data_IF_558884249213
#
_entry.id   IF_558884249213
#
_cell.length_a   1.000
_cell.length_b   1.000
_cell.length_c   1.000
_cell.angle_alpha   90.00
_cell.angle_beta   90.00
_cell.angle_gamma   90.00
#
_symmetry.space_group_name_H-M   'P 1'
#
loop_
_entity.id
_entity.type
_entity.pdbx_description
1 polymer ?
#
# COMPACT_ATOMS: atom_id res chain seq x y z
N UNK A 1 12.80 -13.95 17.99
CA UNK A 1 12.59 -14.03 16.29
C UNK A 1 12.66 -13.37 15.62
N UNK A 2 12.11 -12.29 15.37
CA UNK A 2 12.77 -11.40 14.32
C UNK A 2 14.24 -10.36 13.87
N UNK A 3 14.47 -10.56 14.74
CA UNK A 3 16.10 -9.52 15.31
C UNK A 3 16.71 -11.13 14.18
N UNK A 4 16.81 -12.25 15.11
CA UNK A 4 17.60 -13.66 14.61
C UNK A 4 17.40 -13.69 12.84
N UNK A 5 15.84 -13.67 12.50
CA UNK A 5 15.89 -13.82 10.99
C UNK A 5 16.40 -12.55 10.15
N UNK A 6 15.89 -11.41 10.76
CA UNK A 6 16.67 -10.54 9.83
C UNK A 6 18.55 -10.56 9.91
N UNK A 7 18.97 -10.75 10.80
CA UNK A 7 20.44 -10.87 10.60
C UNK A 7 20.91 -12.07 9.43
N UNK A 8 20.09 -13.38 10.01
CA UNK A 8 19.99 -14.28 8.96
C UNK A 8 19.93 -14.12 7.57
N UNK A 9 19.01 -12.81 7.48
CA UNK A 9 18.80 -12.59 5.84
C UNK A 9 19.64 -11.54 5.50
N UNK A 10 20.55 -11.14 6.28
CA UNK A 10 21.77 -10.00 5.97
C UNK A 10 22.85 -10.39 5.39
N UNK A 11 22.85 -11.72 6.29
CA UNK A 11 24.29 -12.44 6.00
C UNK A 11 23.88 -13.59 4.65
N UNK A 12 22.89 -13.57 4.12
CA UNK A 12 22.35 -14.29 3.16
C UNK A 12 21.71 -13.82 1.62
N UNK A 13 21.20 -12.56 1.76
CA UNK A 13 20.94 -11.42 0.83
C UNK A 13 22.09 -10.14 0.93
N UNK A 14 23.03 -10.07 1.95
CA UNK A 14 23.39 -8.66 1.90
C UNK A 14 22.43 -7.77 3.00
N UNK A 15 22.87 -7.25 3.77
CA UNK A 15 22.52 -5.82 4.28
C UNK A 15 22.18 -4.82 3.43
N UNK A 16 22.79 -4.45 3.13
CA UNK A 16 22.07 -3.22 1.49
C UNK A 16 21.01 -3.59 0.64
N UNK A 17 21.25 -4.87 0.75
CA UNK A 17 19.80 -5.28 -0.19
C UNK A 17 18.51 -5.28 0.55
N UNK A 18 18.29 -5.29 1.76
CA UNK A 18 17.38 -4.93 2.61
C UNK A 18 16.66 -3.69 2.14
N UNK A 19 15.19 -3.83 2.03
CA UNK A 19 14.69 -2.96 1.38
C UNK A 19 13.47 -2.44 3.09
N UNK A 20 12.73 -3.19 3.29
CA UNK A 20 11.83 -2.77 4.81
C UNK A 20 11.77 -3.94 5.77
N UNK A 21 10.79 -3.59 6.38
CA UNK A 21 10.39 -4.18 7.54
C UNK A 21 8.86 -4.00 7.47
N UNK A 22 8.01 -4.71 7.21
CA UNK A 22 6.31 -5.16 6.54
C UNK A 22 5.60 -5.43 8.10
N UNK A 23 4.99 -4.35 8.66
CA UNK A 23 4.24 -5.41 10.29
C UNK A 23 2.91 -5.35 9.66
N UNK A 24 2.40 -6.42 9.47
CA UNK A 24 1.43 -7.22 9.54
C UNK A 24 0.44 -7.54 10.53
N UNK A 25 -0.76 -6.46 10.84
CA UNK A 25 -1.75 -6.65 12.09
C UNK A 25 -2.55 -8.11 11.68
N UNK A 26 -2.45 -9.11 12.45
CA UNK A 26 -2.74 -10.49 12.11
C UNK A 26 -3.99 -11.00 13.19
N UNK A 27 -4.69 -10.02 14.06
CA UNK A 27 -5.24 -10.30 14.73
C UNK A 27 -6.48 -8.84 14.84
N UNK A 28 -7.30 -9.35 15.10
CA UNK A 28 -8.58 -7.66 15.09
C UNK A 28 -8.93 -7.31 16.76
N UNK A 29 -8.34 -8.53 18.16
CA UNK A 29 -8.49 -8.58 19.62
C UNK A 29 -7.23 -8.94 19.62
N UNK A 30 -6.78 -8.48 21.26
CA UNK A 30 -6.28 -8.76 22.16
C UNK A 30 -6.30 -10.09 22.73
N UNK A 31 -5.80 -11.34 23.30
CA UNK A 31 -6.35 -12.66 23.79
C UNK A 31 -6.08 -12.08 25.22
N UNK A 32 -6.77 -12.41 26.26
CA UNK A 32 -7.11 -12.06 27.47
C UNK A 32 -6.43 -12.79 28.28
N UNK A 33 -5.80 -13.80 27.65
CA UNK A 33 -5.09 -15.13 28.48
C UNK A 33 -3.36 -14.63 28.29
N UNK A 34 -3.27 -13.55 27.68
CA UNK A 34 -1.45 -13.21 27.20
C UNK A 34 -1.14 -12.37 28.46
N UNK A 35 -0.25 -13.03 29.13
CA UNK A 35 0.45 -12.67 30.18
C UNK A 35 1.48 -11.95 29.75
N UNK A 36 1.30 -10.07 30.07
CA UNK A 36 1.83 -9.10 29.40
C UNK A 36 1.34 -8.40 28.54
N UNK A 37 2.03 -7.93 27.60
CA UNK A 37 1.68 -7.25 26.11
C UNK A 37 1.20 -8.75 25.02
N UNK A 38 -0.01 -8.54 24.73
CA UNK A 38 -0.07 -9.31 23.42
C UNK A 38 -0.12 -9.04 21.85
N UNK A 39 1.03 -9.85 21.41
CA UNK A 39 0.88 -9.37 20.33
C UNK A 39 -0.39 -9.60 19.11
N UNK A 40 -0.38 -8.60 18.36
CA UNK A 40 -1.45 -8.27 17.47
C UNK A 40 -0.63 -8.44 16.06
N UNK A 41 0.56 -8.52 15.95
CA UNK A 41 1.60 -8.14 14.87
C UNK A 41 2.28 -9.47 14.77
N UNK A 42 2.76 -9.40 13.14
CA UNK A 42 3.60 -10.59 12.83
C UNK A 42 4.73 -9.05 11.89
N UNK A 43 5.91 -9.85 11.23
CA UNK A 43 6.73 -9.23 10.35
C UNK A 43 7.13 -9.86 9.38
N UNK A 44 6.96 -9.00 8.11
CA UNK A 44 7.13 -9.74 6.75
C UNK A 44 8.73 -8.69 6.50
N UNK A 45 9.87 -9.35 6.36
CA UNK A 45 10.86 -8.79 6.03
C UNK A 45 11.42 -8.63 4.48
N UNK A 46 11.51 -7.82 3.62
CA UNK A 46 11.65 -7.50 2.28
C UNK A 46 12.81 -7.21 1.96
N UNK A 47 13.37 -7.85 1.17
CA UNK A 47 14.66 -7.96 0.19
C UNK A 47 14.74 -8.15 -0.78
N UNK A 48 15.39 -7.50 -1.47
CA UNK A 48 16.16 -7.58 -3.06
C UNK A 48 17.02 -8.67 -2.96
N UNK A 49 17.28 -8.79 -4.48
CA UNK A 49 18.50 -10.03 -5.18
C UNK A 49 19.80 -9.34 -5.29
N UNK A 50 18.84 -8.25 -6.34
CA UNK A 50 19.54 -6.70 -7.03
C UNK A 50 19.01 -5.56 -7.23
N UNK A 51 19.93 -4.73 -7.65
CA UNK A 51 19.38 -3.30 -7.64
C UNK A 51 18.09 -3.63 -8.57
N UNK A 52 18.33 -4.45 -9.62
CA UNK A 52 17.36 -4.48 -10.94
C UNK A 52 16.05 -4.58 -10.18
N UNK A 53 15.79 -5.16 -8.76
CA UNK A 53 14.60 -5.17 -8.54
C UNK A 53 13.78 -3.14 -8.37
N UNK A 54 12.33 -3.56 -9.06
CA UNK A 54 11.26 -2.45 -8.94
C UNK A 54 10.06 -2.67 -8.24
N UNK A 55 9.66 -2.12 -7.42
CA UNK A 55 8.22 -2.31 -6.31
C UNK A 55 7.00 -2.04 -7.68
N UNK A 56 6.39 -2.79 -7.50
CA UNK A 56 5.12 -2.41 -7.93
C UNK A 56 4.36 -1.42 -7.33
N UNK A 57 3.64 -0.77 -8.11
CA UNK A 57 2.67 0.50 -7.39
C UNK A 57 1.27 -0.44 -6.69
N UNK A 58 0.27 -0.77 -6.07
CA UNK A 58 -1.17 -0.82 -5.73
C UNK A 58 -1.85 -0.39 -6.73
N UNK A 59 -3.18 -1.20 -6.57
CA UNK A 59 -3.78 -0.45 -7.57
C UNK A 59 -4.64 0.76 -6.53
N UNK A 60 -5.40 1.88 -7.26
CA UNK A 60 -5.75 2.97 -6.37
C UNK A 60 -7.38 2.43 -6.13
N UNK A 61 -7.72 2.52 -4.77
CA UNK A 61 -9.21 1.68 -4.10
C UNK A 61 -10.37 2.95 -5.05
N UNK A 62 -11.29 2.90 -5.01
CA UNK A 62 -12.60 3.35 -5.29
C UNK A 62 -12.59 4.70 -4.29
N UNK A 63 -12.30 4.06 -2.75
CA UNK A 63 -12.10 5.63 -1.38
C UNK A 63 -11.19 6.15 -2.00
N UNK A 64 -9.95 6.14 -2.67
CA UNK A 64 -9.22 7.40 -2.73
C UNK A 64 -8.89 7.84 -4.00
N UNK A 65 -9.97 7.11 -4.97
CA UNK A 65 -10.31 7.97 -6.46
C UNK A 65 -11.64 8.69 -6.32
N UNK A 66 -12.32 8.57 -5.66
CA UNK A 66 -13.84 9.68 -4.78
C UNK A 66 -12.93 10.61 -4.24
N UNK A 67 -12.20 11.11 -3.71
CA UNK A 67 -11.65 12.64 -3.06
C UNK A 67 -11.52 12.88 -4.64
N UNK A 68 -11.56 12.77 -5.71
CA UNK A 68 -11.11 13.45 -7.03
C UNK A 68 -12.71 13.82 -7.30
N UNK A 69 -13.64 14.40 -6.62
CA UNK A 69 -15.05 14.92 -6.95
C UNK A 69 -15.27 16.21 -7.93
N UNK A 70 -14.41 17.00 -7.90
CA UNK A 70 -14.63 18.28 -9.10
C UNK A 70 -14.36 18.10 -10.44
N UNK A 71 -15.06 18.63 -10.99
CA UNK A 71 -14.90 18.65 -12.89
C UNK A 71 -14.65 20.02 -13.12
N UNK A 72 -14.26 20.90 -13.74
CA UNK A 72 -14.19 22.12 -14.24
C UNK A 72 -14.86 22.00 -15.57
N UNK A 73 -14.76 21.25 -16.13
CA UNK A 73 -15.57 21.20 -17.19
C UNK A 73 -15.15 21.87 -18.70
N UNK A 74 -13.22 21.81 -18.29
CA UNK A 74 -12.08 21.98 -18.90
C UNK A 74 -11.05 21.24 -19.72
N UNK A 75 -11.75 19.90 -19.87
CA UNK A 75 -11.24 18.71 -20.57
C UNK A 75 -9.80 18.06 -19.54
N UNK A 76 -9.91 18.31 -18.62
CA UNK A 76 -8.92 17.73 -17.58
C UNK A 76 -9.03 17.17 -16.72
N UNK A 77 -10.41 16.86 -16.40
CA UNK A 77 -11.14 15.92 -15.68
C UNK A 77 -11.06 16.07 -14.43
N UNK A 78 -11.57 15.01 -13.50
CA UNK A 78 -11.83 14.90 -12.48
C UNK A 78 -10.56 15.24 -11.14
N UNK A 79 -10.83 16.32 -10.47
CA UNK A 79 -9.71 16.95 -9.45
C UNK A 79 -9.69 17.25 -8.09
N UNK A 80 -9.19 17.65 -6.86
CA UNK A 80 -8.95 17.77 -5.74
C UNK A 80 -8.42 19.01 -5.45
N UNK A 81 -8.73 19.85 -4.32
CA UNK A 81 -7.93 21.01 -3.89
C UNK A 81 -6.70 20.33 -3.08
N UNK A 82 -5.71 20.80 -3.24
CA UNK A 82 -4.59 20.52 -2.45
C UNK A 82 -4.04 21.58 -1.96
N UNK A 83 -2.99 21.62 -1.48
CA UNK A 83 -2.08 22.15 -0.51
C UNK A 83 -1.21 23.19 -1.44
N UNK A 84 -0.88 24.34 -1.59
CA UNK A 84 0.63 24.82 -2.11
C UNK A 84 1.24 25.80 -1.55
N UNK A 85 0.89 25.13 -0.38
CA UNK A 85 2.35 25.46 0.82
C UNK A 85 3.02 24.35 1.58
N UNK A 86 4.20 24.60 1.78
CA UNK A 86 5.25 23.37 2.32
C UNK A 86 6.21 24.47 3.62
N UNK A 87 6.41 23.26 4.51
CA UNK A 87 7.00 23.41 5.72
C UNK A 87 8.45 23.30 5.52
N UNK A 88 9.39 23.25 4.40
CA UNK A 88 10.68 23.72 3.96
C UNK A 88 10.66 25.16 3.71
N UNK A 89 11.15 26.19 3.97
CA UNK A 89 10.82 27.54 3.76
C UNK A 89 12.04 27.57 2.97
N UNK A 90 11.44 28.43 1.70
CA UNK A 90 12.58 29.14 0.91
C UNK A 90 11.91 30.42 0.28
N UNK A 91 13.19 31.55 0.60
CA UNK A 91 12.71 32.94 1.09
C UNK A 91 12.52 33.26 -0.36
N UNK A 92 12.15 32.83 -1.27
CA UNK A 92 12.01 33.23 -2.99
C UNK A 92 10.50 32.70 -3.26
N UNK A 93 10.12 31.61 -2.40
CA UNK A 93 8.40 31.69 -2.49
C UNK A 93 7.84 31.70 -1.43
N UNK A 94 7.85 33.20 -0.30
CA UNK A 94 7.36 33.87 0.51
C UNK A 94 7.05 34.88 -0.14
N UNK A 95 5.90 35.18 -0.88
CA UNK A 95 5.27 36.00 -1.91
C UNK A 95 4.03 36.38 -1.94
N UNK A 96 3.01 37.23 -2.10
CA UNK A 96 1.64 37.41 -2.05
C UNK A 96 0.75 37.03 -3.65
N UNK A 97 -0.12 36.08 -2.82
CA UNK A 97 -1.09 35.61 -4.39
C UNK A 97 -2.37 36.39 -4.15
N UNK A 98 -2.80 37.20 -5.76
CA UNK A 98 -3.59 37.72 -4.92
C UNK A 98 -4.71 37.18 -6.11
N UNK A 99 -6.07 37.02 -5.78
CA UNK A 99 -7.13 36.35 -5.84
C UNK A 99 -7.36 37.20 -7.30
N UNK A 100 -8.12 36.93 -8.67
CA UNK A 100 -8.02 37.57 -9.64
C UNK A 100 -9.55 38.05 -9.72
N UNK A 101 -10.22 37.20 -8.74
CA UNK A 101 -11.86 37.69 -8.78
C UNK A 101 -12.01 38.48 -7.46
N UNK A 102 -11.18 38.53 -6.59
CA UNK A 102 -11.45 40.05 -5.62
C UNK A 102 -10.65 40.93 -5.67
N UNK A 103 -9.19 41.01 -6.42
CA UNK A 103 -8.32 41.31 -5.31
C UNK A 103 -7.95 41.59 -4.58
N UNK A 104 -7.82 40.28 -3.62
CA UNK A 104 -7.88 40.14 -2.25
C UNK A 104 -6.09 39.07 -2.48
N UNK A 105 -5.10 39.52 -1.15
CA UNK A 105 -3.95 38.95 -1.32
C UNK A 105 -3.82 38.42 -0.42
N UNK A 106 -3.34 37.09 -0.54
CA UNK A 106 -2.95 35.88 0.39
C UNK A 106 -1.31 35.99 0.66
N UNK A 107 -1.08 36.25 1.47
CA UNK A 107 0.75 35.74 1.91
C UNK A 107 0.25 34.10 2.58
N UNK A 108 1.37 33.22 2.41
CA UNK A 108 1.61 32.07 2.61
C UNK A 108 1.36 31.91 4.41
N UNK A 109 1.07 31.02 5.00
CA UNK A 109 0.95 30.34 6.03
C UNK A 109 1.90 30.62 6.96
N UNK A 110 1.98 31.15 8.12
CA UNK A 110 3.08 31.23 8.71
C UNK A 110 3.95 30.00 9.33
N UNK A 111 5.31 30.12 9.07
CA UNK A 111 6.01 29.12 9.23
C UNK A 111 5.81 28.03 7.67
N UNK A 112 5.52 28.75 6.60
CA UNK A 112 5.25 28.06 5.34
C UNK A 112 5.88 29.06 4.19
N UNK A 113 5.76 28.62 3.15
CA UNK A 113 6.32 29.11 1.93
C UNK A 113 5.89 28.61 0.66
N UNK A 114 5.00 28.81 -0.43
CA UNK A 114 4.74 28.43 -1.39
C UNK A 114 5.50 26.78 -2.30
N UNK A 115 4.77 26.15 -3.05
CA UNK A 115 5.76 25.05 -3.65
C UNK A 115 6.49 25.44 -4.49
N UNK A 116 5.84 26.76 -5.24
CA UNK A 116 6.86 27.69 -6.15
C UNK A 116 6.99 28.52 -6.25
N UNK A 117 7.57 28.60 -7.38
CA UNK A 117 7.90 30.55 -7.82
C UNK A 117 6.59 31.58 -8.06
N UNK A 118 6.68 32.50 -8.22
CA UNK A 118 5.28 34.07 -8.41
C UNK A 118 4.85 33.49 -9.82
N UNK A 119 5.93 33.21 -11.00
CA UNK A 119 5.71 33.51 -11.77
C UNK A 119 5.05 32.32 -12.79
N UNK A 120 4.89 30.90 -11.95
CA UNK A 120 4.36 29.16 -12.36
C UNK A 120 3.44 29.46 -11.57
N UNK A 121 2.80 30.29 -10.21
CA UNK A 121 1.88 30.70 -9.44
C UNK A 121 0.40 31.34 -10.86
N UNK A 122 1.30 32.54 -10.89
CA UNK A 122 0.72 33.32 -12.41
C UNK A 122 0.02 32.61 -13.11
N UNK A 123 1.21 31.54 -14.28
CA UNK A 123 1.09 30.84 -14.85
C UNK A 123 -0.45 29.85 -14.53
N UNK A 124 -0.18 29.19 -13.73
CA UNK A 124 -1.34 28.58 -12.98
C UNK A 124 -2.88 29.18 -12.96
N UNK A 125 -2.76 30.32 -12.48
CA UNK A 125 -4.02 31.03 -12.14
C UNK A 125 -4.73 31.25 -13.73
N UNK A 126 -3.62 31.51 -14.89
CA UNK A 126 -4.37 31.89 -15.84
C UNK A 126 -4.40 30.62 -16.92
N UNK A 127 -3.70 28.97 -16.29
CA UNK A 127 -4.35 28.34 -16.91
C UNK A 127 -5.24 27.51 -15.88
N UNK A 128 -5.95 28.16 -15.16
CA UNK A 128 -7.45 27.82 -14.20
C UNK A 128 -6.80 26.62 -12.95
N UNK A 129 -5.62 26.57 -12.75
CA UNK A 129 -5.13 25.91 -12.02
C UNK A 129 -5.26 25.49 -10.44
N UNK A 130 -5.34 26.96 -10.19
CA UNK A 130 -5.52 27.68 -8.29
C UNK A 130 -7.55 27.96 -7.95
N UNK A 131 -7.47 27.17 -7.44
CA UNK A 131 -8.86 26.67 -7.10
C UNK A 131 -9.36 28.10 -5.72
N UNK A 132 -9.72 29.11 -6.06
CA UNK A 132 -10.33 29.99 -4.98
C UNK A 132 -11.44 29.63 -3.94
N UNK A 133 -11.92 28.63 -3.38
CA UNK A 133 -12.94 28.22 -3.07
C UNK A 133 -13.97 28.13 -3.91
N UNK A 134 -15.01 27.35 -3.73
CA UNK A 134 -16.47 27.41 -4.50
C UNK A 134 -17.58 28.40 -4.98
N UNK A 135 -17.21 29.67 -4.14
CA UNK A 135 -17.75 30.45 -4.50
C UNK A 135 -16.80 31.88 -5.16
N UNK A 136 -15.37 31.04 -5.36
CA UNK A 136 -13.86 32.19 -5.88
C UNK A 136 -13.32 32.96 -5.03
N UNK A 137 -13.96 33.06 -3.97
CA UNK A 137 -13.42 34.12 -2.30
C UNK A 137 -12.16 33.71 -1.46
N UNK A 138 -12.19 31.83 -1.81
CA UNK A 138 -11.37 31.38 -0.50
C UNK A 138 -9.78 32.11 -0.94
N UNK A 139 -9.21 31.44 -0.58
CA UNK A 139 -7.51 31.30 -0.62
C UNK A 139 -7.47 30.67 -1.59
N UNK A 140 -5.96 30.61 -1.75
CA UNK A 140 -5.37 29.82 -3.31
C UNK A 140 -5.50 28.55 -2.81
N UNK A 141 -5.92 27.08 -3.99
CA UNK A 141 -5.16 25.76 -3.52
C UNK A 141 -4.96 25.28 -4.87
N UNK A 142 -3.97 24.26 -4.58
CA UNK A 142 -3.83 23.70 -6.09
C UNK A 142 -4.67 22.69 -6.58
N UNK A 143 -5.14 22.56 -7.82
CA UNK A 143 -6.31 21.78 -8.83
C UNK A 143 -5.36 20.86 -9.04
N UNK A 144 -5.45 19.14 -8.21
CA UNK A 144 -4.70 18.22 -8.32
C UNK A 144 -5.84 17.37 -9.29
N UNK A 145 -5.02 16.86 -10.66
CA UNK A 145 -6.01 16.22 -10.99
C UNK A 145 -5.56 14.55 -11.35
N UNK A 146 -6.90 13.46 -11.48
CA UNK A 146 -6.43 12.34 -10.89
C UNK A 146 -5.52 12.03 -12.75
N UNK A 147 -5.58 12.65 -13.95
CA UNK A 147 -4.98 12.21 -14.35
C UNK A 147 -3.54 12.47 -14.66
N UNK A 148 -3.34 13.05 -13.40
CA UNK A 148 -1.99 13.51 -13.13
C UNK A 148 -1.23 12.88 -12.49
N UNK A 149 -2.06 12.43 -11.57
CA UNK A 149 -1.08 11.83 -10.62
C UNK A 149 -0.59 10.08 -10.95
N UNK A 150 0.57 9.78 -10.30
CA UNK A 150 0.76 8.89 -10.84
C UNK A 150 -0.01 7.24 -10.45
N UNK A 151 -0.55 6.41 -11.61
CA UNK A 151 -1.27 5.37 -11.76
C UNK A 151 -0.78 4.25 -10.14
N UNK A 152 -0.99 4.75 -9.30
CA UNK A 152 -1.54 3.84 -8.57
C UNK A 152 -0.72 3.99 -7.16
N UNK A 153 -0.54 3.12 -6.04
CA UNK A 153 -0.04 3.99 -4.97
C UNK A 153 1.25 2.89 -4.20
N UNK A 154 1.58 3.67 -3.65
CA UNK A 154 2.93 3.34 -2.79
C UNK A 154 2.55 2.38 -1.66
N UNK A 155 2.71 1.37 -2.02
CA UNK A 155 2.90 0.20 -0.81
C UNK A 155 3.16 0.72 0.50
N UNK A 156 2.42 0.72 1.92
CA UNK A 156 3.13 1.02 3.22
C UNK A 156 3.63 -0.06 3.30
N UNK A 157 4.34 0.29 4.84
CA UNK A 157 5.29 -0.87 5.46
C UNK A 157 3.66 -0.86 6.66
N UNK A 158 2.94 -0.44 6.68
CA UNK A 158 1.88 -1.24 8.07
C UNK A 158 0.48 -1.63 7.37
N UNK A 159 0.21 -2.94 7.22
CA UNK A 159 -0.65 -4.15 6.90
C UNK A 159 -1.78 -4.43 7.50
N UNK A 160 -3.52 -4.19 7.70
CA UNK A 160 -3.84 -3.86 8.26
C UNK A 160 -5.01 -5.08 7.92
N UNK A 161 -5.20 -6.19 9.00
CA UNK A 161 -6.16 -7.25 8.99
C UNK A 161 -7.98 -7.27 8.20
N UNK A 162 -7.96 -5.74 8.04
CA UNK A 162 -9.02 -5.37 7.44
C UNK A 162 -8.44 -5.58 5.76
N UNK A 163 -7.38 -5.27 5.23
CA UNK A 163 -7.07 -4.91 4.11
C UNK A 163 -6.25 -6.57 3.53
N UNK A 164 -5.85 -6.95 4.05
CA UNK A 164 -4.98 -8.41 3.60
C UNK A 164 -5.27 -9.35 4.55
N UNK A 165 -6.23 -9.39 5.64
CA UNK A 165 -7.09 -10.57 6.75
C UNK A 165 -6.23 -10.94 7.38
N UNK A 166 -7.02 -11.81 8.12
CA UNK A 166 -6.29 -12.11 10.10
C UNK A 166 -5.75 -13.70 9.95
N UNK A 167 -5.62 -14.22 10.81
CA UNK A 167 -5.21 -15.61 10.81
C UNK A 167 -6.30 -16.52 11.50
N UNK A 168 -7.17 -16.05 11.63
CA UNK A 168 -8.51 -16.49 11.74
C UNK A 168 -10.19 -16.94 10.33
N UNK A 169 -9.55 -15.23 9.81
CA UNK A 169 -10.31 -15.42 8.24
C UNK A 169 -9.09 -16.33 7.36
N UNK A 170 -7.95 -16.77 7.75
CA UNK A 170 -7.21 -17.59 6.68
C UNK A 170 -7.68 -18.88 6.94
N UNK A 171 -7.92 -19.54 8.45
CA UNK A 171 -8.62 -20.55 9.01
C UNK A 171 -10.12 -20.60 8.28
N UNK A 172 -10.71 -19.82 8.61
CA UNK A 172 -11.92 -19.63 7.59
C UNK A 172 -12.51 -20.01 6.13
N UNK A 173 -10.95 -19.58 4.99
CA UNK A 173 -10.97 -19.87 3.97
C UNK A 173 -10.95 -21.00 3.85
N UNK A 174 -9.59 -21.79 4.55
CA UNK A 174 -9.10 -22.71 4.12
C UNK A 174 -10.39 -24.10 4.54
N UNK A 175 -11.47 -23.99 5.91
CA UNK A 175 -12.70 -24.72 6.14
C UNK A 175 -13.59 -24.18 4.77
N UNK A 176 -13.40 -23.35 3.75
CA UNK A 176 -14.85 -22.98 3.15
C UNK A 176 -13.76 -23.96 1.33
N UNK A 177 -12.88 -24.32 1.45
CA UNK A 177 -12.05 -24.82 0.68
C UNK A 177 -12.44 -26.61 0.76
N UNK A 178 -11.89 -27.23 2.40
CA UNK A 178 -12.51 -28.64 2.36
C UNK A 178 -13.25 -28.59 3.40
N UNK A 179 -14.21 -28.52 2.80
CA UNK A 179 -16.00 -28.91 3.32
C UNK A 179 -16.24 -29.08 4.54
N UNK A 180 -15.45 -27.54 5.35
CA UNK A 180 -15.79 -27.27 6.72
C UNK A 180 -14.57 -27.67 7.93
N UNK A 181 -13.28 -28.48 7.13
CA UNK A 181 -12.12 -28.88 7.78
C UNK A 181 -11.11 -28.04 7.36
N UNK A 182 -10.22 -27.56 8.25
CA UNK A 182 -8.87 -27.14 8.48
C UNK A 182 -7.71 -27.64 8.43
N UNK A 183 -6.98 -28.79 7.58
CA UNK A 183 -6.29 -29.51 7.70
C UNK A 183 -4.82 -28.81 7.84
N UNK A 184 -4.46 -27.41 8.40
CA UNK A 184 -3.36 -27.23 8.61
C UNK A 184 -3.63 -25.67 9.55
N UNK A 185 -2.94 -26.06 10.79
CA UNK A 185 -3.13 -25.11 12.23
C UNK A 185 -3.15 -23.66 11.85
N UNK A 186 -2.26 -22.91 10.99
CA UNK A 186 -1.85 -21.39 11.43
C UNK A 186 -2.05 -21.29 9.86
N UNK A 187 -2.45 -21.06 8.64
CA UNK A 187 -2.90 -20.75 7.21
C UNK A 187 -2.15 -19.24 7.44
N UNK A 188 -1.95 -18.74 6.81
CA UNK A 188 -1.71 -17.11 6.24
C UNK A 188 -3.09 -17.01 5.50
N UNK A 189 -3.39 -15.95 5.48
CA UNK A 189 -4.84 -15.46 4.89
C UNK A 189 -4.13 -15.25 2.65
N UNK A 190 -4.94 -15.59 1.93
CA UNK A 190 -4.85 -15.37 0.58
C UNK A 190 -4.31 -13.90 0.52
N UNK A 191 -4.91 -12.60 0.95
CA UNK A 191 -5.04 -11.72 0.60
C UNK A 191 -3.82 -11.05 1.49
N UNK A 192 -2.79 -11.09 2.40
CA UNK A 192 -1.87 -10.94 2.74
C UNK A 192 -0.63 -11.51 1.64
N UNK A 193 -1.14 -12.54 1.33
CA UNK A 193 0.15 -13.19 -0.42
C UNK A 193 -0.09 -12.75 -1.42
N UNK A 194 -1.16 -12.32 -1.87
CA UNK A 194 -1.81 -11.69 -2.81
C UNK A 194 -0.89 -9.82 -2.79
N UNK A 195 -1.16 -9.74 -2.04
CA UNK A 195 -0.28 -8.43 -1.90
C UNK A 195 1.29 -8.19 -2.07
N UNK A 196 1.87 -9.71 -1.21
CA UNK A 196 3.31 -9.70 -1.43
C UNK A 196 3.57 -9.98 -2.97
N UNK A 197 2.95 -10.77 -4.02
CA UNK A 197 3.15 -10.96 -5.38
C UNK A 197 3.12 -9.94 -5.65
N UNK A 198 1.51 -9.15 -5.76
CA UNK A 198 1.45 -8.36 -6.41
C UNK A 198 2.73 -6.55 -6.66
N UNK A 199 3.09 -6.73 -5.08
CA UNK A 199 4.16 -5.20 -5.23
C UNK A 199 5.38 -6.05 -5.95
N UNK A 200 5.81 -7.30 -5.59
CA UNK A 200 7.51 -7.93 -6.06
C UNK A 200 7.35 -8.46 -7.13
N UNK A 201 6.03 -9.07 -8.01
CA UNK A 201 6.62 -9.65 -9.34
C UNK A 201 5.59 -9.17 -10.58
N UNK A 202 6.21 -9.23 -11.76
CA UNK A 202 5.71 -9.12 -12.98
C UNK A 202 4.17 -10.36 -13.41
N UNK A 203 3.38 -10.11 -14.64
CA UNK A 203 2.75 -11.13 -14.60
C UNK A 203 2.98 -12.60 -15.05
N UNK A 204 4.10 -12.55 -14.87
CA UNK A 204 5.26 -14.11 -15.80
C UNK A 204 6.44 -14.67 -14.74
N UNK A 205 5.62 -13.65 -13.38
CA UNK A 205 7.00 -14.26 -12.47
C UNK A 205 6.82 -15.76 -12.04
N UNK A 206 7.84 -16.52 -11.33
CA UNK A 206 7.69 -17.88 -11.01
C UNK A 206 8.09 -17.11 -9.25
N UNK A 207 6.80 -17.68 -8.33
CA UNK A 207 7.04 -18.00 -7.20
C UNK A 207 7.29 -19.13 -6.05
N UNK A 208 8.24 -18.84 -5.66
CA UNK A 208 9.08 -19.97 -5.12
C UNK A 208 8.72 -20.10 -3.58
N UNK A 209 8.23 -20.83 -3.20
CA UNK A 209 7.61 -20.79 -1.54
C UNK A 209 8.21 -22.28 -1.37
N UNK A 210 9.12 -22.19 -0.15
CA UNK A 210 9.91 -23.80 0.51
C UNK A 210 9.35 -24.08 1.88
N UNK A 211 8.35 -23.18 2.31
CA UNK A 211 7.82 -23.50 3.64
C UNK A 211 6.04 -23.62 3.32
N UNK A 212 5.90 -24.15 2.12
CA UNK A 212 4.79 -24.39 1.41
C UNK A 212 3.15 -24.13 2.35
N UNK A 213 3.45 -25.11 3.81
CA UNK A 213 2.49 -24.79 4.30
C UNK A 213 0.92 -25.32 4.07
N UNK A 214 0.18 -24.26 4.28
CA UNK A 214 -1.33 -24.77 3.63
C UNK A 214 -1.41 -24.64 2.16
N UNK A 215 -0.46 -24.24 1.18
CA UNK A 215 -0.29 -23.63 -0.14
C UNK A 215 -1.24 -22.61 -0.35
N UNK A 216 -1.11 -21.91 0.57
CA UNK A 216 -1.74 -20.30 0.26
C UNK A 216 -1.07 -19.47 -0.82
N UNK A 217 0.26 -19.64 -1.08
CA UNK A 217 1.24 -18.76 -2.56
C UNK A 217 0.42 -19.25 -3.24
N UNK A 218 0.28 -20.59 -3.46
CA UNK A 218 -0.50 -21.35 -5.06
C UNK A 218 -1.79 -20.85 -5.14
N UNK A 219 -2.54 -20.75 -4.11
CA UNK A 219 -4.02 -20.40 -4.18
C UNK A 219 -3.95 -18.40 -4.53
N UNK A 220 -3.12 -17.63 -3.89
CA UNK A 220 -2.96 -16.17 -4.23
C UNK A 220 -2.20 -16.16 -5.59
N UNK A 221 -1.50 -16.84 -6.29
CA UNK A 221 -1.06 -17.02 -7.42
C UNK A 221 -2.52 -17.05 -8.59
N UNK A 222 -2.87 -18.37 -8.11
CA UNK A 222 -4.14 -18.37 -9.27
C UNK A 222 -5.10 -17.33 -9.32
N UNK A 223 -5.63 -16.82 -8.16
CA UNK A 223 -6.60 -15.94 -7.54
C UNK A 223 -6.10 -14.77 -8.87
N UNK A 224 -5.06 -14.05 -8.71
CA UNK A 224 -3.97 -13.11 -8.89
C UNK A 224 -4.17 -13.08 -10.59
N UNK A 225 -4.04 -14.02 -11.19
CA UNK A 225 -3.70 -14.72 -12.57
C UNK A 225 -5.46 -14.63 -12.90
N UNK A 226 -6.01 -14.96 -12.52
CA UNK A 226 -7.42 -15.10 -12.97
C UNK A 226 -7.93 -13.12 -12.67
N UNK A 227 -7.50 -12.48 -11.82
CA UNK A 227 -8.06 -10.88 -11.87
C UNK A 227 -7.40 -10.20 -13.13
N UNK A 228 -5.91 -10.67 -12.97
CA UNK A 228 -5.07 -9.66 -13.90
C UNK A 228 -5.06 -9.83 -15.49
N UNK A 229 -5.06 -11.58 -15.39
CA UNK A 229 -4.83 -12.32 -16.87
C UNK A 229 -3.57 -12.62 -16.83
N UNK A 230 -2.59 -12.58 -15.57
CA UNK A 230 -1.35 -12.80 -15.43
C UNK A 230 -0.94 -14.08 -15.80
N UNK A 231 -0.20 -14.85 -16.23
CA UNK A 231 0.50 -16.50 -16.03
C UNK A 231 1.35 -16.22 -15.49
N UNK A 232 1.63 -16.29 -14.06
CA UNK A 232 2.50 -16.37 -12.83
C UNK A 232 2.93 -18.11 -12.91
N UNK A 233 3.73 -18.28 -12.54
CA UNK A 233 3.55 -19.71 -11.60
C UNK A 233 4.37 -19.81 -10.72
N UNK A 234 4.10 -21.13 -9.67
CA UNK A 234 4.55 -20.90 -8.43
C UNK A 234 5.43 -22.43 -8.27
N UNK A 235 6.06 -22.22 -7.26
CA UNK A 235 7.09 -23.90 -7.23
C UNK A 235 6.65 -24.08 -5.24
N UNK A 236 5.63 -25.07 -4.86
CA UNK A 236 5.93 -25.59 -3.59
C UNK A 236 6.68 -26.05 -2.81
N UNK A 237 7.37 -26.02 -2.28
CA UNK A 237 8.17 -26.81 -1.44
C UNK A 237 7.40 -27.36 0.22
N UNK A 238 7.47 -28.45 0.63
CA UNK A 238 7.44 -28.71 2.06
C UNK A 238 8.07 -29.99 2.36
N UNK A 239 8.94 -29.93 3.99
CA UNK A 239 9.39 -31.04 4.52
C UNK A 239 8.03 -31.70 4.39
N UNK A 240 8.19 -33.32 4.44
CA UNK A 240 6.89 -33.90 4.62
C UNK A 240 7.21 -34.04 6.26
N UNK A 241 6.18 -34.13 6.98
CA UNK A 241 5.69 -34.56 8.57
C UNK A 241 5.23 -35.71 8.53
N UNK A 242 5.25 -36.54 9.61
CA UNK A 242 4.30 -37.55 9.65
C UNK A 242 2.85 -37.26 10.09
N UNK A 243 2.08 -37.88 9.78
CA UNK A 243 0.50 -37.37 10.02
C UNK A 243 0.17 -38.22 11.62
N UNK A 244 0.09 -37.62 12.56
CA UNK A 244 -0.40 -37.96 13.90
C UNK A 244 -1.69 -38.86 13.51
N UNK A 245 -1.88 -40.11 13.45
CA UNK A 245 -3.61 -40.61 13.59
C UNK A 245 -4.01 -40.15 14.43
N UNK A 246 -3.86 -40.07 15.74
CA UNK A 246 -4.26 -39.47 16.67
C UNK A 246 -4.90 -38.18 16.56
N UNK A 247 -4.99 -37.59 15.88
CA UNK A 247 -5.30 -36.24 15.08
C UNK A 247 -6.28 -36.44 14.48
N UNK A 248 -6.28 -37.05 13.55
CA UNK A 248 -6.64 -37.44 12.31
C UNK A 248 -8.69 -38.08 13.06
N UNK A 249 -9.46 -37.12 13.06
CA UNK A 249 -10.74 -37.65 13.14
C UNK A 249 -11.40 -38.03 12.14
N UNK A 250 -11.90 -39.67 12.07
CA UNK A 250 -12.64 -40.20 11.05
C UNK A 250 -13.88 -39.09 10.83
#
# INVERSE_FOLDING_TARGET
>A
EQAQLKLLCDEVFGEENFISTIIWHKRYAASNDTAGVASMHDFVLCYQKTDAFDRNLLPRTEKQNSLYKYDSNDGKGFWRPDNLTVKTISQSYIYEITNPNTGVSYPPAKGRCWITSENKIKEWIIEGRVFFGKDGKGAPQLKRYLNEVQDGIVPSSIWHYDEVGHTDGARKELKNIFDGEAPFDNPKPTGLIKKIIQISTDKKSICLDFFAGSGTTAHAVMELNAEDGGQRRFILVQIPQPIDAKKQKE
#
